data_IF_245426740227
#
_entry.id   IF_245426740227
#
_cell.length_a   1.000
_cell.length_b   1.000
_cell.length_c   1.000
_cell.angle_alpha   90.00
_cell.angle_beta   90.00
_cell.angle_gamma   90.00
#
_symmetry.space_group_name_H-M   'P 1'
#
loop_
_entity.id
_entity.type
_entity.pdbx_description
1 polymer ?
#
# COMPACT_ATOMS: atom_id res chain seq x y z
N UNK A 1 11.07 10.19 -19.51
CA UNK A 1 10.85 10.24 -18.30
C UNK A 1 12.58 10.15 -17.70
N UNK A 2 13.23 9.89 -18.84
CA UNK A 2 14.51 10.59 -18.45
C UNK A 2 14.64 11.74 -17.12
N UNK A 3 14.14 12.82 -17.49
CA UNK A 3 14.04 14.25 -16.17
C UNK A 3 13.68 13.69 -15.35
N UNK A 4 12.06 12.72 -15.12
CA UNK A 4 11.74 12.43 -14.01
C UNK A 4 12.79 11.44 -13.03
N UNK A 5 13.35 10.55 -13.73
CA UNK A 5 14.65 9.84 -13.18
C UNK A 5 16.09 10.42 -12.30
N UNK A 6 16.07 11.13 -12.98
CA UNK A 6 17.05 12.32 -12.26
C UNK A 6 16.68 12.99 -10.79
N UNK A 7 14.86 13.43 -11.39
CA UNK A 7 14.51 14.23 -9.83
C UNK A 7 14.39 12.74 -8.71
N UNK A 8 13.80 11.84 -9.01
CA UNK A 8 13.55 11.10 -8.37
C UNK A 8 15.29 10.20 -7.64
N UNK A 9 15.83 10.31 -8.29
CA UNK A 9 17.54 10.33 -8.09
C UNK A 9 18.28 11.04 -6.88
N UNK A 10 17.73 12.53 -7.08
CA UNK A 10 17.66 13.61 -6.03
C UNK A 10 17.12 13.35 -4.64
N UNK A 11 15.76 12.94 -4.76
CA UNK A 11 14.42 12.60 -3.77
C UNK A 11 15.11 11.90 -2.32
N UNK A 12 16.00 11.00 -2.39
CA UNK A 12 16.63 10.50 -0.97
C UNK A 12 17.56 11.87 -0.05
N UNK A 13 17.97 12.81 -0.76
CA UNK A 13 18.81 14.24 -0.31
C UNK A 13 17.86 14.76 0.08
N UNK A 14 16.80 14.95 -0.26
CA UNK A 14 15.31 16.01 -0.33
C UNK A 14 14.80 15.35 1.10
N UNK A 15 13.98 14.11 0.76
CA UNK A 15 13.31 13.63 2.05
C UNK A 15 14.41 13.88 3.13
N UNK A 16 15.22 13.43 3.48
CA UNK A 16 16.16 13.46 4.29
C UNK A 16 16.38 15.02 5.55
N UNK A 17 16.72 16.05 4.52
CA UNK A 17 16.63 17.00 5.19
C UNK A 17 15.35 17.98 5.72
N UNK A 18 14.20 17.35 4.82
CA UNK A 18 12.63 17.56 5.12
C UNK A 18 12.69 16.60 6.34
N UNK A 19 12.57 15.43 6.35
CA UNK A 19 12.17 15.13 7.58
C UNK A 19 13.00 15.31 8.69
N UNK A 20 14.41 16.21 8.62
CA UNK A 20 14.90 16.63 10.16
C UNK A 20 14.42 17.95 10.17
N UNK A 21 13.98 18.24 9.31
CA UNK A 21 12.94 19.96 9.30
C UNK A 21 11.63 19.93 10.03
N UNK A 22 11.30 18.81 9.41
CA UNK A 22 9.37 18.38 10.20
C UNK A 22 10.05 17.76 11.58
N UNK A 23 11.04 16.85 12.10
CA UNK A 23 11.37 16.38 13.72
C UNK A 23 11.27 17.79 14.27
N UNK A 24 12.20 18.46 13.82
CA UNK A 24 12.36 19.82 14.77
C UNK A 24 11.16 20.97 15.10
N UNK A 25 10.31 20.80 14.02
CA UNK A 25 9.06 21.27 14.26
C UNK A 25 7.75 20.65 15.16
N UNK A 26 7.90 18.96 15.03
CA UNK A 26 7.19 18.34 15.75
C UNK A 26 7.31 18.46 17.12
N UNK A 27 6.65 18.70 18.07
CA UNK A 27 6.49 18.94 19.74
C UNK A 27 6.36 17.46 20.28
N UNK A 28 6.12 16.52 20.09
CA UNK A 28 6.12 15.09 20.50
C UNK A 28 5.90 14.15 19.51
N UNK A 29 6.92 12.84 19.62
CA UNK A 29 7.26 11.77 18.12
C UNK A 29 6.24 10.76 18.84
N UNK A 30 5.20 10.67 19.48
CA UNK A 30 4.18 9.79 19.86
C UNK A 30 2.87 10.01 19.40
N UNK A 31 2.72 11.22 18.72
CA UNK A 31 1.60 11.47 17.99
C UNK A 31 2.16 11.34 16.39
N UNK A 32 3.07 11.50 16.27
CA UNK A 32 3.84 11.35 15.02
C UNK A 32 3.11 9.95 14.64
N UNK A 33 3.64 8.73 15.33
CA UNK A 33 3.38 7.55 15.38
C UNK A 33 1.97 6.95 15.40
N UNK A 34 1.25 7.63 16.29
CA UNK A 34 -0.32 7.16 16.11
C UNK A 34 -1.18 7.63 14.79
N UNK A 35 -0.22 9.17 13.97
CA UNK A 35 -0.79 9.41 12.85
C UNK A 35 -0.28 8.12 11.39
N UNK A 36 0.78 7.83 11.43
CA UNK A 36 1.47 7.00 10.78
C UNK A 36 0.87 5.53 10.93
N UNK A 37 0.63 5.30 11.76
CA UNK A 37 -0.03 3.94 12.58
C UNK A 37 -1.97 4.15 11.98
N UNK A 38 -2.72 5.03 12.07
CA UNK A 38 -3.79 5.39 11.71
C UNK A 38 -3.87 5.37 10.22
N UNK A 39 -2.77 5.81 9.49
CA UNK A 39 -2.84 6.07 7.79
C UNK A 39 -2.36 4.69 7.23
N UNK A 40 -1.43 3.92 8.37
CA UNK A 40 -1.08 2.48 7.54
C UNK A 40 -2.20 1.27 7.89
N UNK A 41 -3.20 1.55 9.32
CA UNK A 41 -4.31 0.79 9.45
C UNK A 41 -5.48 1.34 8.51
N UNK A 42 -5.82 2.01 8.15
CA UNK A 42 -6.66 2.75 7.25
C UNK A 42 -6.02 2.12 5.54
N UNK A 43 -5.23 2.09 4.97
CA UNK A 43 -4.50 1.91 3.76
C UNK A 43 -4.51 0.13 3.62
N UNK A 44 -4.13 -0.73 4.74
CA UNK A 44 -3.93 -1.91 4.75
C UNK A 44 -5.86 -2.31 4.91
N UNK A 45 -6.27 -1.58 6.05
CA UNK A 45 -7.48 -2.35 6.03
C UNK A 45 -8.20 -1.79 4.20
N UNK A 46 -8.22 -0.84 3.64
CA UNK A 46 -9.08 -0.68 2.67
C UNK A 46 -8.36 -1.82 1.83
N UNK A 47 -6.98 -2.01 1.56
CA UNK A 47 -6.55 -3.41 0.37
C UNK A 47 -7.45 -4.59 0.91
N UNK A 48 -7.05 -4.49 2.10
CA UNK A 48 -7.81 -6.07 3.05
C UNK A 48 -8.98 -5.71 2.33
N UNK A 49 -10.27 -4.99 2.79
CA UNK A 49 -11.87 -5.35 2.30
C UNK A 49 -12.12 -4.94 0.85
N UNK A 50 -10.99 -4.72 0.57
CA UNK A 50 -11.09 -4.68 -1.25
C UNK A 50 -10.98 -6.31 -1.79
N UNK A 51 -9.76 -6.12 -1.22
CA UNK A 51 -9.46 -7.94 -2.19
C UNK A 51 -10.53 -8.90 -1.28
N UNK A 52 -11.13 -9.08 0.27
CA UNK A 52 -11.79 -10.19 0.57
C UNK A 52 -12.91 -9.99 0.64
N UNK A 53 -14.12 -8.61 0.56
CA UNK A 53 -15.32 -8.55 0.51
C UNK A 53 -15.58 -7.77 -0.66
N UNK A 54 -14.72 -6.58 -1.63
CA UNK A 54 -15.69 -6.29 -2.38
C UNK A 54 -15.70 -6.90 -3.92
N UNK A 55 -14.19 -7.56 -4.08
CA UNK A 55 -14.08 -8.57 -5.09
C UNK A 55 -14.67 -9.58 -5.32
N UNK A 56 -14.54 -10.55 -3.94
CA UNK A 56 -15.27 -11.85 -3.85
C UNK A 56 -16.73 -11.32 -4.26
N UNK A 57 -17.78 -10.23 -3.56
CA UNK A 57 -18.66 -10.06 -3.77
C UNK A 57 -19.62 -9.81 -5.35
N UNK A 58 -18.31 -9.27 -5.93
CA UNK A 58 -18.64 -8.54 -7.01
C UNK A 58 -18.54 -9.87 -8.38
N UNK A 59 -17.65 -10.58 -7.39
CA UNK A 59 -17.49 -12.07 -8.38
C UNK A 59 -19.02 -12.78 -8.39
N UNK A 60 -19.26 -12.86 -6.91
CA UNK A 60 -20.57 -14.15 -6.59
C UNK A 60 -21.91 -12.81 -7.54
N UNK A 61 -22.03 -11.43 -7.38
CA UNK A 61 -22.67 -11.24 -8.33
C UNK A 61 -22.85 -11.48 -9.99
N UNK A 62 -21.83 -11.31 -10.45
CA UNK A 62 -21.52 -11.13 -12.00
C UNK A 62 -22.09 -12.88 -13.02
N UNK A 63 -20.53 -13.54 -11.78
CA UNK A 63 -20.60 -14.93 -12.44
C UNK A 63 -21.41 -15.67 -11.47
N UNK A 64 -22.09 -15.50 -10.48
CA UNK A 64 -23.09 -16.47 -9.82
C UNK A 64 -22.25 -18.01 -9.52
N UNK A 65 -21.02 -17.83 -9.21
CA UNK A 65 -20.37 -18.97 -8.72
C UNK A 65 -19.22 -18.31 -7.51
N UNK A 66 -18.98 -19.76 -6.51
CA UNK A 66 -18.48 -19.62 -5.69
C UNK A 66 -16.95 -19.01 -5.75
N UNK A 67 -16.32 -17.77 -5.55
CA UNK A 67 -14.95 -17.07 -5.98
C UNK A 67 -14.09 -17.66 -5.18
N UNK A 68 -13.78 -18.70 -4.07
CA UNK A 68 -12.73 -19.15 -3.27
C UNK A 68 -12.22 -20.36 -3.93
N UNK A 69 -12.85 -21.27 -4.95
CA UNK A 69 -12.01 -21.87 -5.88
C UNK A 69 -10.79 -20.92 -6.47
N UNK A 70 -11.24 -19.92 -7.39
CA UNK A 70 -10.67 -19.17 -8.30
C UNK A 70 -9.84 -18.21 -7.19
N UNK A 71 -9.39 -17.67 -6.49
CA UNK A 71 -8.95 -17.44 -5.24
C UNK A 71 -7.48 -18.22 -5.00
N UNK A 72 -7.79 -19.09 -4.66
CA UNK A 72 -6.77 -20.54 -4.37
C UNK A 72 -5.98 -20.66 -5.41
N UNK A 73 -6.39 -20.66 -6.83
CA UNK A 73 -5.81 -20.72 -7.95
C UNK A 73 -4.88 -19.79 -8.28
N UNK A 74 -5.02 -18.62 -7.89
CA UNK A 74 -4.48 -17.55 -8.45
C UNK A 74 -3.42 -16.63 -6.70
N UNK A 75 -3.80 -17.85 -5.97
CA UNK A 75 -2.30 -17.25 -5.33
C UNK A 75 -1.18 -17.56 -5.31
N UNK A 76 -0.59 -18.60 -6.16
CA UNK A 76 1.04 -18.82 -6.85
C UNK A 76 1.25 -17.18 -7.26
N UNK A 77 0.36 -16.39 -7.92
CA UNK A 77 0.73 -15.18 -8.83
C UNK A 77 0.62 -14.06 -8.03
N UNK A 78 -0.78 -13.94 -6.58
CA UNK A 78 -0.90 -13.02 -5.43
C UNK A 78 0.88 -13.07 -5.09
N UNK A 79 1.53 -14.35 -4.28
CA UNK A 79 2.62 -13.98 -3.30
C UNK A 79 4.03 -13.65 -4.71
N UNK A 80 3.82 -13.85 -5.60
CA UNK A 80 4.48 -13.54 -6.76
C UNK A 80 4.74 -12.46 -6.87
N UNK A 81 3.31 -11.54 -7.25
CA UNK A 81 3.31 -10.20 -7.40
C UNK A 81 3.65 -9.36 -5.82
N UNK A 82 3.23 -10.22 -4.37
CA UNK A 82 3.75 -9.27 -3.52
C UNK A 82 4.73 -9.50 -3.39
N UNK A 83 6.12 -10.69 -3.46
CA UNK A 83 7.41 -10.79 -3.51
C UNK A 83 8.18 -9.94 -4.33
N UNK A 84 7.67 -9.46 -5.72
CA UNK A 84 8.80 -8.32 -6.37
C UNK A 84 8.07 -7.13 -6.33
N UNK A 85 7.22 -6.84 -5.88
CA UNK A 85 6.21 -5.55 -5.87
C UNK A 85 6.77 -4.85 -7.06
N UNK A 86 6.58 -5.62 -8.07
CA UNK A 86 6.45 -5.02 -9.46
C UNK A 86 5.42 -4.92 -10.26
N UNK A 87 4.73 -3.74 -10.77
CA UNK A 87 3.41 -3.82 -11.50
C UNK A 87 4.24 -3.63 -13.08
#
# INVERSE_FOLDING_TARGET
MKIMHYFLNMLPLGMFFWMFAEGLKSEAPYQLLEYIGAFLGTAFGCIAFHQFILLPLLFIVIVRKNPIPFHINLLPAILTAFGTASR
#
